data_IF_766106776252
#
_entry.id   IF_766106776252
#
_cell.length_a   1.000
_cell.length_b   1.000
_cell.length_c   1.000
_cell.angle_alpha   90.00
_cell.angle_beta   90.00
_cell.angle_gamma   90.00
#
_symmetry.space_group_name_H-M   'P 1'
#
loop_
_entity.id
_entity.type
_entity.pdbx_description
1 polymer ?
#
# COMPACT_ATOMS: atom_id res chain seq x y z
N UNK A 1 5.15 -2.32 -19.25
CA UNK A 1 6.05 -1.15 -17.70
C UNK A 1 5.70 -2.76 -16.92
N UNK A 2 7.00 -2.94 -15.91
CA UNK A 2 6.37 -3.42 -14.83
C UNK A 2 6.09 -3.04 -13.78
N UNK A 3 5.53 -3.84 -12.61
CA UNK A 3 4.82 -3.33 -11.54
C UNK A 3 5.78 -2.43 -10.70
N UNK A 4 7.22 -3.03 -10.47
CA UNK A 4 8.02 -2.65 -10.12
C UNK A 4 8.31 -0.81 -10.25
N UNK A 5 8.60 -0.68 -12.01
CA UNK A 5 8.54 0.66 -12.65
C UNK A 5 7.59 1.24 -12.60
N UNK A 6 6.27 0.72 -12.39
CA UNK A 6 5.60 2.06 -12.16
C UNK A 6 5.05 2.26 -10.50
N UNK A 7 5.60 1.01 -9.75
CA UNK A 7 5.84 2.26 -8.27
C UNK A 7 6.70 2.72 -7.94
N UNK A 8 8.24 2.36 -8.81
CA UNK A 8 9.24 3.64 -8.58
C UNK A 8 9.30 5.31 -8.94
N UNK A 9 8.44 4.78 -10.26
CA UNK A 9 7.95 6.19 -10.75
C UNK A 9 7.51 6.86 -9.93
N UNK A 10 6.09 6.38 -10.09
CA UNK A 10 4.84 7.13 -9.04
C UNK A 10 5.65 7.26 -7.63
N UNK A 11 6.79 6.95 -6.95
CA UNK A 11 7.14 7.51 -5.92
C UNK A 11 8.12 8.60 -6.12
N UNK A 12 8.91 8.31 -6.85
CA UNK A 12 9.64 9.80 -8.00
C UNK A 12 8.45 10.82 -7.86
N UNK A 13 7.34 10.78 -8.51
CA UNK A 13 6.32 11.88 -8.99
C UNK A 13 5.76 12.25 -7.59
N UNK A 14 5.32 11.17 -6.16
CA UNK A 14 5.01 11.84 -5.23
C UNK A 14 6.19 12.19 -4.03
N UNK A 15 7.31 12.14 -4.50
CA UNK A 15 8.35 12.81 -3.68
C UNK A 15 8.85 11.98 -2.60
N UNK A 16 8.13 10.64 -2.26
CA UNK A 16 8.17 9.70 -1.22
C UNK A 16 9.30 8.83 -1.74
N UNK A 17 10.39 8.64 -0.75
CA UNK A 17 11.44 7.94 -0.28
C UNK A 17 10.89 6.71 0.57
N UNK A 18 10.86 5.53 -0.41
CA UNK A 18 10.52 4.47 -0.26
C UNK A 18 12.59 3.55 -0.32
N UNK A 19 13.19 2.68 0.27
CA UNK A 19 14.35 2.08 0.12
C UNK A 19 13.36 0.67 -1.08
N UNK A 20 14.85 -0.17 -1.09
CA UNK A 20 14.31 -1.38 -2.01
C UNK A 20 13.92 -2.25 -1.13
N UNK A 21 13.58 -2.82 0.33
CA UNK A 21 13.31 -3.37 0.74
C UNK A 21 11.48 -3.35 1.27
N UNK A 22 11.23 -2.05 1.32
CA UNK A 22 10.18 -1.26 1.54
C UNK A 22 9.16 -1.31 0.37
N UNK A 23 10.18 -1.36 -1.10
CA UNK A 23 9.27 -1.58 -2.36
C UNK A 23 9.05 -2.70 -2.83
N UNK A 24 9.78 -3.54 -2.46
CA UNK A 24 9.83 -5.20 -2.60
C UNK A 24 8.43 -5.85 -1.71
N UNK A 25 8.62 -5.28 -0.51
CA UNK A 25 7.47 -5.53 0.81
C UNK A 25 6.33 -5.01 0.28
N UNK A 26 6.06 -3.61 -0.49
CA UNK A 26 4.52 -2.91 -0.90
C UNK A 26 4.32 -4.12 -2.06
N UNK A 27 4.93 -4.21 -2.98
CA UNK A 27 5.13 -5.54 -4.37
C UNK A 27 4.48 -6.92 -4.01
N UNK A 28 5.48 -7.00 -2.56
CA UNK A 28 4.78 -8.60 -1.97
C UNK A 28 3.30 -8.80 -1.60
N UNK A 29 3.06 -7.95 -0.76
CA UNK A 29 1.56 -7.23 -0.15
C UNK A 29 0.64 -7.10 -1.71
N UNK A 30 0.50 -6.75 -2.55
CA UNK A 30 -0.18 -6.63 -3.94
C UNK A 30 0.28 -7.64 -4.61
N UNK A 31 0.77 -8.48 -4.75
CA UNK A 31 0.66 -9.91 -4.90
C UNK A 31 -0.16 -10.79 -4.33
N UNK A 32 -0.24 -10.72 -2.74
CA UNK A 32 -1.20 -11.04 -1.81
C UNK A 32 -2.16 -10.82 -2.24
N UNK A 33 -2.28 -9.64 -2.53
CA UNK A 33 -3.57 -9.40 -2.25
C UNK A 33 -4.28 -9.44 -3.48
N UNK A 34 -3.80 -9.52 -4.95
CA UNK A 34 -4.24 -10.46 -5.96
C UNK A 34 -4.31 -11.90 -5.95
N UNK A 35 -3.22 -12.51 -5.35
CA UNK A 35 -3.90 -14.15 -4.99
C UNK A 35 -5.12 -14.28 -4.54
N UNK A 36 -5.24 -13.56 -3.16
CA UNK A 36 -6.36 -13.70 -2.27
C UNK A 36 -7.20 -13.31 -2.66
N UNK A 37 -8.23 -12.32 -3.72
CA UNK A 37 -8.55 -11.15 -3.97
C UNK A 37 -9.48 -12.41 -5.04
N UNK A 38 -8.87 -13.54 -5.58
CA UNK A 38 -9.71 -14.21 -7.06
C UNK A 38 -10.94 -15.72 -5.62
N UNK A 39 -10.21 -15.07 -4.39
CA UNK A 39 -11.11 -16.20 -3.32
C UNK A 39 -12.19 -15.12 -2.82
N UNK A 40 -12.00 -14.48 -2.11
CA UNK A 40 -12.43 -13.41 -0.90
C UNK A 40 -12.88 -11.63 -1.16
N UNK A 41 -12.80 -11.44 -2.47
CA UNK A 41 -13.19 -10.26 -3.03
C UNK A 41 -12.95 -9.20 -2.24
N UNK A 42 -11.87 -8.92 -2.15
CA UNK A 42 -11.06 -8.54 -1.22
C UNK A 42 -11.23 -6.43 -2.23
N UNK A 43 -10.85 -6.38 -3.07
CA UNK A 43 -10.88 -5.56 -4.30
C UNK A 43 -11.88 -5.69 -5.44
N UNK A 44 -12.01 -4.66 -5.96
CA UNK A 44 -13.60 -4.21 -7.55
C UNK A 44 -12.15 -4.35 -7.89
N UNK A 45 -10.74 -3.81 -7.91
CA UNK A 45 -9.67 -3.98 -8.97
C UNK A 45 -9.27 -5.03 -9.17
N UNK A 46 -9.42 -5.78 -10.75
CA UNK A 46 -8.91 -6.74 -11.00
C UNK A 46 -7.82 -6.54 -12.03
N UNK A 47 -7.22 -5.33 -12.56
CA UNK A 47 -6.67 -4.85 -13.53
C UNK A 47 -4.80 -4.89 -12.60
N UNK A 48 -3.84 -5.82 -12.67
CA UNK A 48 -2.59 -5.50 -11.71
C UNK A 48 -1.86 -4.43 -12.14
N UNK A 49 -1.92 -3.92 -13.59
CA UNK A 49 -1.13 -2.08 -13.76
C UNK A 49 -2.17 -1.59 -13.48
N UNK A 50 -3.48 -1.78 -12.64
CA UNK A 50 -3.95 -0.28 -11.95
C UNK A 50 -4.17 -0.61 -10.59
N UNK A 51 -3.83 -1.76 -9.77
CA UNK A 51 -3.27 -2.18 -8.12
C UNK A 51 -2.34 -1.15 -7.70
N UNK A 52 -1.33 -1.11 -8.47
CA UNK A 52 -0.03 -0.09 -8.19
C UNK A 52 -0.39 1.63 -7.90
N UNK A 53 -1.63 2.14 -9.03
CA UNK A 53 -2.01 3.80 -8.23
C UNK A 53 -3.15 3.54 -7.64
N UNK A 54 -4.15 2.28 -7.68
CA UNK A 54 -5.22 2.68 -6.77
C UNK A 54 -4.79 1.94 -5.10
N UNK A 55 -3.97 1.66 -4.95
CA UNK A 55 -3.49 0.30 -3.56
C UNK A 55 -2.71 1.30 -3.20
N UNK A 56 -1.80 0.77 -3.64
CA UNK A 56 -0.39 1.06 -3.21
C UNK A 56 0.17 3.28 -3.05
N UNK A 57 0.05 3.48 -4.41
CA UNK A 57 0.26 5.43 -4.27
C UNK A 57 -0.74 5.83 -3.53
N UNK A 58 -1.99 5.68 -3.44
CA UNK A 58 -3.48 6.11 -3.33
C UNK A 58 -3.15 6.14 -1.90
N UNK A 59 -2.88 5.01 -1.00
CA UNK A 59 -2.73 4.84 0.51
C UNK A 59 -1.06 5.56 0.68
N UNK A 60 -0.15 5.74 0.08
CA UNK A 60 1.13 6.44 0.27
C UNK A 60 0.65 8.16 0.58
N UNK A 61 -0.08 8.40 -0.24
CA UNK A 61 -0.81 9.76 -0.57
C UNK A 61 -0.93 10.21 0.99
N UNK A 62 -1.62 9.37 1.83
CA UNK A 62 -2.17 10.06 3.03
C UNK A 62 -0.57 10.14 3.97
N UNK A 63 0.61 10.13 3.77
CA UNK A 63 1.28 9.74 4.66
C UNK A 63 1.61 11.54 5.15
N UNK A 64 1.86 12.53 4.07
CA UNK A 64 1.88 13.94 4.12
C UNK A 64 0.86 14.30 5.61
N UNK A 65 0.30 13.65 5.88
CA UNK A 65 -1.51 14.14 6.48
C UNK A 65 -1.59 13.57 7.91
N UNK A 66 -1.03 12.55 7.76
CA UNK A 66 -0.76 11.69 9.71
C UNK A 66 0.09 12.34 10.66
N UNK A 67 -0.29 12.20 11.52
CA UNK A 67 0.12 12.91 12.69
C UNK A 67 0.49 11.86 14.20
N UNK A 68 1.21 11.99 14.58
CA UNK A 68 1.38 11.33 16.02
C UNK A 68 1.98 9.78 15.69
N UNK A 69 2.44 8.57 16.44
CA UNK A 69 2.85 7.41 16.44
C UNK A 69 2.49 6.32 16.28
N UNK A 70 0.90 6.21 16.70
CA UNK A 70 -0.20 5.26 17.08
C UNK A 70 -1.32 5.43 15.68
N UNK A 71 -1.52 4.92 15.07
CA UNK A 71 -2.81 5.13 13.96
C UNK A 71 -3.52 3.71 13.90
N UNK A 72 -5.00 4.36 13.75
CA UNK A 72 -6.10 3.21 13.82
C UNK A 72 -6.51 3.24 12.09
N UNK A 73 -7.08 2.22 11.39
CA UNK A 73 -7.07 2.12 9.99
C UNK A 73 -8.51 1.37 10.50
N UNK A 74 -9.27 2.19 10.46
CA UNK A 74 -10.76 1.19 10.77
C UNK A 74 -11.94 1.42 9.27
N UNK A 75 -12.44 -0.08 9.35
CA UNK A 75 -13.07 -0.73 8.45
C UNK A 75 -11.88 -1.23 7.28
N UNK A 76 -10.78 -1.64 7.73
CA UNK A 76 -9.08 -1.52 6.77
C UNK A 76 -9.67 -2.47 5.56
N UNK A 77 -10.36 -3.91 5.64
CA UNK A 77 -10.89 -4.74 4.70
C UNK A 77 -9.74 -5.51 4.35
N UNK A 78 -8.74 -5.45 3.21
CA UNK A 78 -7.49 -6.00 3.07
C UNK A 78 -6.53 -5.18 2.95
N UNK A 79 -6.68 -4.75 4.28
CA UNK A 79 -5.32 -3.96 5.26
C UNK A 79 -5.14 -2.22 4.16
N UNK A 80 -5.89 -1.86 3.46
CA UNK A 80 -5.95 -0.61 3.11
C UNK A 80 -6.50 0.00 3.81
N UNK A 81 -5.88 1.89 4.16
CA UNK A 81 -4.57 2.20 3.63
C UNK A 81 -3.56 1.47 4.68
N UNK A 82 -4.02 0.70 5.89
CA UNK A 82 -2.95 0.61 7.00
C UNK A 82 -1.43 -0.58 6.66
N UNK A 83 -1.39 -1.22 5.82
CA UNK A 83 -0.70 -2.11 5.45
C UNK A 83 0.17 -1.49 4.61
N UNK A 84 0.27 -0.93 3.58
CA UNK A 84 1.35 0.28 2.72
C UNK A 84 1.78 1.08 3.70
N UNK A 85 0.90 1.88 4.47
CA UNK A 85 1.50 2.78 5.38
C UNK A 85 2.24 2.38 6.60
N UNK A 86 2.22 0.73 7.14
CA UNK A 86 2.91 0.68 7.99
C UNK A 86 4.23 0.06 7.14
N UNK A 87 3.91 -0.57 5.84
CA UNK A 87 5.68 -0.50 5.28
C UNK A 87 6.65 0.23 5.20
N UNK A 88 5.70 1.93 4.85
CA UNK A 88 6.43 2.80 4.44
C UNK A 88 6.87 3.41 5.29
N UNK A 89 5.81 3.44 6.82
CA UNK A 89 6.43 4.42 7.86
C UNK A 89 6.88 3.32 9.72
N UNK A 90 7.70 2.51 9.58
CA UNK A 90 8.25 1.09 10.34
C UNK A 90 7.68 1.54 12.29
N UNK A 91 8.57 3.14 11.80
CA UNK A 91 8.74 3.78 13.12
C UNK A 91 7.64 3.62 13.41
N UNK A 92 6.34 3.80 13.47
CA UNK A 92 4.69 3.80 13.89
C UNK A 92 4.24 2.59 13.97
N UNK A 93 3.38 2.92 14.85
CA UNK A 93 2.26 1.33 15.31
C UNK A 93 0.99 2.15 14.78
N UNK A 94 0.51 0.75 13.95
CA UNK A 94 -0.58 1.09 13.28
C UNK A 94 -1.46 -0.58 13.24
N UNK A 95 -2.62 0.07 13.97
CA UNK A 95 -3.55 -1.03 13.96
C UNK A 95 -4.61 -1.02 13.10
N UNK A 96 -4.66 -2.32 12.69
CA UNK A 96 -6.08 -2.52 11.90
C UNK A 96 -7.17 -3.23 12.11
N UNK A 97 -8.34 -2.49 12.08
CA UNK A 97 -9.51 -2.68 12.62
C UNK A 97 -10.70 -2.69 11.16
N UNK A 98 -11.05 -4.14 11.21
CA UNK A 98 -12.40 -5.07 10.86
C UNK A 98 -13.82 -5.16 10.55
#
# INVERSE_FOLDING_TARGET
MSLASALAQGLQTMQCALDGDQQSALLGYLALLEKWNKVYNLTAVRDPAQMVPQHLLDALSIRPYLSGTRILDVGTGAGLPGIPLAIAEPEREFVLLD
#
